data_IF_479437826194
#
_entry.id   IF_479437826194
#
_cell.length_a   1.000
_cell.length_b   1.000
_cell.length_c   1.000
_cell.angle_alpha   90.00
_cell.angle_beta   90.00
_cell.angle_gamma   90.00
#
_symmetry.space_group_name_H-M   'P 1'
#
loop_
_entity.id
_entity.type
_entity.pdbx_description
1 polymer ?
#
# COMPACT_ATOMS: atom_id res chain seq x y z
N UNK A 1 -1.90 -24.09 17.69
CA UNK A 1 -1.55 -22.69 16.78
C UNK A 1 -0.69 -21.77 17.29
N UNK A 2 0.12 -21.20 16.75
CA UNK A 2 1.36 -20.56 17.14
C UNK A 2 1.19 -19.35 16.17
N UNK A 3 0.77 -17.83 16.79
CA UNK A 3 1.14 -16.58 16.31
C UNK A 3 1.79 -15.81 16.15
N UNK A 4 2.72 -15.06 15.22
CA UNK A 4 3.88 -14.45 14.96
C UNK A 4 3.59 -12.88 14.49
N UNK A 5 2.89 -12.35 15.51
CA UNK A 5 2.36 -10.96 15.11
C UNK A 5 3.52 -10.03 15.59
N UNK A 6 4.83 -9.99 15.00
CA UNK A 6 5.90 -9.09 15.67
C UNK A 6 6.60 -8.34 14.19
N UNK A 7 7.00 -7.32 14.56
CA UNK A 7 7.47 -6.42 13.41
C UNK A 7 8.52 -7.27 12.28
N UNK A 8 8.17 -7.01 11.00
CA UNK A 8 9.09 -7.72 9.93
C UNK A 8 10.69 -8.06 10.21
N UNK A 9 10.66 -7.01 10.45
CA UNK A 9 12.28 -6.84 10.98
C UNK A 9 12.66 -8.17 12.33
N UNK A 10 12.34 -8.18 13.35
CA UNK A 10 12.24 -9.03 14.72
C UNK A 10 11.66 -10.82 14.16
N UNK A 11 10.74 -10.56 12.89
CA UNK A 11 10.38 -12.00 12.52
C UNK A 11 11.24 -13.28 12.47
N UNK A 12 12.56 -13.05 11.80
CA UNK A 12 13.76 -14.09 11.50
C UNK A 12 13.88 -13.94 12.63
N UNK A 13 14.84 -13.07 13.36
CA UNK A 13 15.35 -13.38 14.77
C UNK A 13 14.57 -14.26 15.69
N UNK A 14 13.34 -13.82 15.81
CA UNK A 14 12.75 -14.45 16.76
C UNK A 14 12.56 -16.09 16.47
N UNK A 15 11.85 -16.40 15.17
CA UNK A 15 11.53 -17.54 14.55
C UNK A 15 13.41 -18.54 15.12
N UNK A 16 14.26 -18.22 14.69
CA UNK A 16 15.55 -18.40 15.13
C UNK A 16 16.34 -18.84 16.25
N UNK A 17 16.04 -17.68 16.92
CA UNK A 17 15.87 -17.96 18.85
C UNK A 17 14.86 -18.91 19.54
N UNK A 18 14.10 -19.17 18.74
CA UNK A 18 12.58 -20.27 19.18
C UNK A 18 13.27 -21.56 18.97
N UNK A 19 13.44 -21.58 17.56
CA UNK A 19 14.55 -22.85 17.58
C UNK A 19 15.44 -23.23 17.89
N UNK A 20 16.56 -22.44 18.40
CA UNK A 20 17.60 -22.75 19.02
C UNK A 20 17.02 -23.44 20.65
N UNK A 21 16.35 -23.02 21.10
CA UNK A 21 15.51 -23.56 22.54
C UNK A 21 15.01 -24.29 22.21
N UNK A 22 14.44 -25.37 21.43
CA UNK A 22 14.11 -25.98 20.95
C UNK A 22 12.26 -26.02 21.25
N UNK A 23 11.52 -25.01 21.06
CA UNK A 23 10.51 -24.52 21.37
C UNK A 23 9.42 -24.88 20.70
N UNK A 24 9.62 -25.50 19.51
CA UNK A 24 8.74 -26.54 18.05
C UNK A 24 8.30 -27.61 18.61
N UNK A 25 6.89 -27.29 17.74
CA UNK A 25 6.16 -29.10 18.71
C UNK A 25 6.27 -29.87 16.84
N UNK A 26 6.67 -30.94 16.85
CA UNK A 26 6.33 -31.22 15.52
C UNK A 26 4.54 -31.34 15.36
N UNK A 27 4.00 -31.05 14.23
CA UNK A 27 2.23 -30.72 13.64
C UNK A 27 2.39 -29.57 14.24
N UNK A 28 2.70 -28.97 15.29
CA UNK A 28 1.92 -27.80 15.13
C UNK A 28 1.97 -26.38 13.74
N UNK A 29 0.80 -25.84 13.93
CA UNK A 29 0.73 -25.19 12.95
C UNK A 29 1.14 -23.65 13.37
N UNK A 30 2.08 -22.88 13.04
CA UNK A 30 2.74 -21.77 13.05
C UNK A 30 2.62 -20.80 12.11
N UNK A 31 1.30 -19.73 12.50
CA UNK A 31 1.45 -18.64 11.55
C UNK A 31 1.92 -17.10 12.26
N UNK A 32 1.93 -16.63 10.68
CA UNK A 32 2.60 -15.30 10.80
C UNK A 32 2.11 -14.24 10.35
N UNK A 33 2.03 -12.72 10.45
CA UNK A 33 1.25 -11.87 9.94
C UNK A 33 1.78 -10.82 8.93
N UNK A 34 3.25 -10.81 9.10
CA UNK A 34 4.11 -10.59 8.11
C UNK A 34 3.51 -9.92 6.29
N UNK A 35 3.21 -9.01 5.71
CA UNK A 35 3.02 -9.30 4.17
C UNK A 35 3.72 -9.34 3.77
N UNK A 36 5.12 -8.72 3.98
CA UNK A 36 6.10 -9.09 3.11
C UNK A 36 7.05 -10.54 3.22
N UNK A 37 7.18 -11.31 4.44
CA UNK A 37 7.41 -12.48 4.17
C UNK A 37 6.46 -13.73 3.64
N UNK A 38 6.84 -14.82 2.88
CA UNK A 38 6.29 -15.68 2.67
C UNK A 38 6.89 -16.93 3.91
N UNK A 39 6.54 -18.37 3.44
CA UNK A 39 6.31 -19.06 4.75
C UNK A 39 7.96 -19.45 4.65
N UNK A 40 9.13 -18.78 4.02
CA UNK A 40 10.53 -19.43 3.63
C UNK A 40 11.14 -18.82 5.12
N UNK A 41 10.84 -17.78 5.52
CA UNK A 41 11.30 -17.15 7.32
C UNK A 41 11.20 -18.09 8.12
N UNK A 42 10.12 -19.36 8.25
CA UNK A 42 9.74 -20.66 8.91
C UNK A 42 10.65 -21.39 8.35
N UNK A 43 11.71 -21.36 7.79
CA UNK A 43 12.47 -22.56 7.47
C UNK A 43 12.82 -23.29 8.60
N UNK A 44 12.92 -23.00 9.77
CA UNK A 44 13.50 -23.59 11.16
C UNK A 44 12.25 -24.40 11.48
N UNK A 45 10.96 -23.65 11.92
CA UNK A 45 9.55 -24.52 12.02
C UNK A 45 9.07 -25.98 11.30
N UNK A 46 9.41 -25.46 10.11
CA UNK A 46 9.30 -26.87 9.31
C UNK A 46 10.22 -27.96 9.75
N UNK A 47 11.60 -27.38 9.57
CA UNK A 47 12.59 -28.10 10.44
C UNK A 47 12.58 -29.01 11.58
N UNK A 48 11.39 -28.56 12.42
CA UNK A 48 11.24 -29.10 13.74
C UNK A 48 10.15 -30.09 13.13
N UNK A 49 8.95 -30.01 12.16
CA UNK A 49 8.11 -31.44 12.03
C UNK A 49 6.87 -30.43 12.01
N UNK A 50 7.16 -29.24 12.07
CA UNK A 50 5.90 -28.26 12.73
C UNK A 50 5.37 -27.68 11.16
N UNK A 51 4.20 -26.77 10.86
CA UNK A 51 3.62 -26.51 9.92
C UNK A 51 4.11 -25.05 9.77
N UNK A 52 4.50 -24.59 8.77
CA UNK A 52 4.36 -23.14 8.25
C UNK A 52 3.67 -22.57 7.46
N UNK A 53 2.97 -21.33 7.67
CA UNK A 53 1.67 -20.63 7.05
C UNK A 53 2.00 -19.10 7.33
N UNK A 54 1.55 -18.30 6.12
CA UNK A 54 1.54 -17.20 6.47
C UNK A 54 0.12 -16.62 6.07
N UNK A 55 -0.36 -15.55 6.60
CA UNK A 55 -1.39 -15.31 6.84
C UNK A 55 -1.68 -14.19 7.01
N UNK A 56 -1.56 -12.81 5.89
CA UNK A 56 -1.54 -11.46 5.80
C UNK A 56 -2.75 -10.89 5.75
N UNK A 57 -3.57 -10.21 6.59
CA UNK A 57 -4.45 -9.35 6.55
C UNK A 57 -4.34 -8.21 5.99
N UNK A 58 -5.05 -8.23 4.53
CA UNK A 58 -4.56 -7.11 4.14
C UNK A 58 -5.86 -5.73 4.81
N UNK A 59 -5.05 -4.70 5.36
CA UNK A 59 -6.17 -4.15 6.56
C UNK A 59 -5.08 -3.39 7.12
N UNK A 60 -5.49 -1.69 7.55
CA UNK A 60 -4.84 -1.14 8.60
C UNK A 60 -5.42 -1.36 9.69
N UNK A 61 -4.81 -1.91 10.75
CA UNK A 61 -5.13 -1.71 12.21
C UNK A 61 -4.85 -0.57 13.09
N UNK A 62 -5.64 -0.20 13.72
CA UNK A 62 -6.05 1.28 14.96
C UNK A 62 -5.58 0.88 16.12
N UNK A 63 -5.68 -0.70 16.62
CA UNK A 63 -5.98 -1.32 17.63
C UNK A 63 -7.18 -1.50 18.35
N UNK A 64 -7.89 -0.32 17.97
CA UNK A 64 -9.76 -0.13 18.60
C UNK A 64 -10.63 -1.40 18.19
N UNK A 65 -11.55 -1.59 18.95
CA UNK A 65 -12.73 -2.66 18.18
C UNK A 65 -13.10 -2.79 17.09
N UNK A 66 -13.33 -1.46 16.27
CA UNK A 66 -13.58 -1.91 15.26
C UNK A 66 -12.97 -2.76 13.99
N UNK A 67 -11.54 -2.35 14.66
CA UNK A 67 -10.90 -3.17 13.62
C UNK A 67 -11.70 -4.61 13.65
N UNK A 68 -11.87 -5.58 14.70
CA UNK A 68 -12.37 -6.68 14.67
C UNK A 68 -13.81 -6.75 13.58
N UNK A 69 -14.66 -6.04 13.10
CA UNK A 69 -15.48 -5.39 12.51
C UNK A 69 -15.04 -5.79 11.12
N UNK A 70 -14.01 -4.75 10.92
CA UNK A 70 -13.43 -4.56 9.32
C UNK A 70 -11.99 -6.06 9.06
N UNK A 71 -12.23 -6.92 9.98
CA UNK A 71 -11.32 -8.25 9.86
C UNK A 71 -12.25 -9.44 9.19
N UNK A 72 -13.58 -9.12 9.44
CA UNK A 72 -14.75 -10.11 8.58
C UNK A 72 -14.70 -9.25 6.99
N UNK A 73 -14.35 -8.47 6.89
CA UNK A 73 -14.48 -8.19 5.44
C UNK A 73 -13.10 -7.86 4.80
N UNK A 74 -11.71 -8.41 4.81
CA UNK A 74 -10.75 -8.19 4.64
C UNK A 74 -10.37 -9.62 4.28
N UNK A 75 -9.42 -9.23 2.60
CA UNK A 75 -8.75 -10.42 2.37
C UNK A 75 -7.59 -10.42 2.70
N UNK A 76 -7.03 -11.86 3.00
CA UNK A 76 -5.60 -12.17 3.47
C UNK A 76 -4.89 -12.51 2.60
N UNK A 77 -3.48 -11.94 2.35
CA UNK A 77 -2.63 -12.69 1.30
C UNK A 77 -1.85 -13.96 2.24
N UNK A 78 -2.79 -15.45 1.62
CA UNK A 78 -1.84 -16.54 2.17
C UNK A 78 -0.49 -16.99 1.14
N UNK A 79 0.33 -17.19 2.04
CA UNK A 79 1.50 -17.92 1.51
C UNK A 79 1.50 -19.49 2.50
N UNK A 80 1.85 -20.65 1.80
CA UNK A 80 2.03 -22.16 2.32
C UNK A 80 2.72 -22.97 1.50
N UNK A 81 2.69 -24.16 1.87
CA UNK A 81 3.28 -25.50 1.16
C UNK A 81 1.54 -25.71 0.70
N UNK A 82 2.41 -26.30 -0.95
CA UNK A 82 1.09 -26.58 -1.41
C UNK A 82 0.00 -27.66 -1.01
N UNK A 83 0.77 -28.25 -0.08
CA UNK A 83 0.04 -29.73 0.55
C UNK A 83 -0.50 -29.04 2.19
N UNK A 84 -0.42 -28.00 2.47
CA UNK A 84 -0.60 -26.71 3.84
C UNK A 84 -1.84 -25.87 3.17
N UNK A 85 -1.87 -25.12 2.08
CA UNK A 85 -2.62 -24.51 1.10
C UNK A 85 -4.12 -24.40 1.93
N UNK A 86 -4.70 -25.62 1.95
CA UNK A 86 -5.74 -25.47 1.93
C UNK A 86 -6.19 -25.17 3.36
N UNK A 87 -5.76 -25.92 4.36
CA UNK A 87 -5.55 -25.19 5.73
C UNK A 87 -5.37 -23.98 6.03
N UNK A 88 -4.57 -23.57 5.69
CA UNK A 88 -4.18 -22.12 5.55
C UNK A 88 -5.64 -21.15 5.27
N UNK A 89 -6.63 -21.90 4.21
CA UNK A 89 -7.10 -21.11 3.53
C UNK A 89 -8.42 -21.31 4.16
N UNK A 90 -8.59 -22.09 4.85
CA UNK A 90 -9.86 -22.53 5.78
C UNK A 90 -9.57 -21.71 6.95
N UNK A 91 -8.15 -21.77 7.50
CA UNK A 91 -7.92 -20.21 8.48
C UNK A 91 -8.34 -19.43 8.61
N UNK A 92 -8.20 -18.58 6.99
CA UNK A 92 -8.65 -17.44 6.74
C UNK A 92 -10.10 -17.43 6.70
N UNK A 93 -11.23 -18.36 6.38
CA UNK A 93 -12.46 -18.50 5.75
C UNK A 93 -13.31 -18.56 7.56
N UNK A 94 -12.62 -19.41 8.23
CA UNK A 94 -13.42 -19.93 9.52
C UNK A 94 -13.06 -18.18 10.25
N UNK A 95 -12.39 -17.38 10.02
CA UNK A 95 -12.20 -16.19 10.59
C UNK A 95 -13.46 -15.35 10.01
N UNK A 96 -13.74 -15.48 8.98
CA UNK A 96 -14.95 -15.00 8.10
C UNK A 96 -14.32 -13.72 6.93
N UNK A 97 -12.84 -14.15 6.98
CA UNK A 97 -12.27 -13.71 5.76
C UNK A 97 -12.16 -14.06 4.54
N UNK A 98 -11.77 -13.34 3.33
CA UNK A 98 -11.64 -14.18 2.15
C UNK A 98 -9.76 -14.45 1.93
N UNK A 99 -9.38 -15.52 1.53
CA UNK A 99 -8.08 -15.86 1.40
C UNK A 99 -7.85 -15.67 0.14
N UNK A 100 -6.19 -14.75 -0.11
CA UNK A 100 -5.94 -15.06 -1.92
C UNK A 100 -4.36 -15.59 -1.68
N UNK A 101 -4.50 -16.63 -2.52
CA UNK A 101 -3.20 -17.54 -2.29
C UNK A 101 -1.40 -16.62 -3.45
N UNK A 102 -0.85 -15.87 -2.76
CA UNK A 102 0.41 -15.58 -3.27
C UNK A 102 1.19 -16.61 -3.17
N UNK A 103 2.17 -16.27 -3.98
CA UNK A 103 3.24 -17.15 -4.28
C UNK A 103 4.45 -16.51 -3.04
N UNK A 104 5.23 -17.45 -3.04
CA UNK A 104 6.24 -17.19 -1.50
C UNK A 104 7.54 -15.91 -2.71
N UNK A 105 7.92 -15.85 -3.19
CA UNK A 105 8.48 -15.17 -4.62
C UNK A 105 7.40 -13.70 -4.71
N UNK A 106 6.44 -13.59 -5.19
CA UNK A 106 5.61 -12.51 -4.97
C UNK A 106 5.26 -11.41 -3.41
N UNK A 107 5.70 -12.12 -2.48
CA UNK A 107 5.19 -11.51 -0.93
C UNK A 107 5.86 -9.91 -1.15
N UNK A 108 7.08 -9.84 -1.47
CA UNK A 108 7.28 -8.23 -1.14
C UNK A 108 6.45 -7.58 -2.64
N UNK A 109 6.37 -8.18 -3.77
CA UNK A 109 5.95 -6.88 -4.63
C UNK A 109 4.57 -6.80 -4.35
N UNK A 110 3.86 -7.92 -3.86
CA UNK A 110 2.38 -7.93 -2.70
C UNK A 110 2.35 -7.22 -2.10
N UNK A 111 3.19 -6.84 -0.84
CA UNK A 111 3.16 -6.12 -0.15
C UNK A 111 3.30 -4.61 -0.22
N UNK A 112 4.63 -4.29 -1.14
CA UNK A 112 4.82 -2.94 -1.66
C UNK A 112 3.69 -2.84 -2.15
N UNK A 113 2.77 -3.25 -3.06
CA UNK A 113 1.46 -2.86 -4.18
C UNK A 113 0.16 -2.27 -2.80
N UNK A 114 0.06 -2.95 -1.80
CA UNK A 114 -0.51 -2.58 -0.43
C UNK A 114 -0.14 -1.72 0.10
N UNK A 115 1.33 -1.26 0.66
CA UNK A 115 1.62 -0.57 1.17
C UNK A 115 1.63 1.00 0.18
N UNK A 116 1.91 1.05 -1.21
CA UNK A 116 1.50 1.65 -1.97
C UNK A 116 -0.07 2.18 -2.37
N UNK A 117 -1.02 1.40 -2.05
CA UNK A 117 -2.23 1.55 -2.31
C UNK A 117 -3.10 2.36 -1.10
N UNK A 118 -2.29 1.88 0.28
CA UNK A 118 -2.83 2.28 1.40
C UNK A 118 -2.09 3.16 2.16
N UNK A 119 -0.94 3.04 2.35
CA UNK A 119 -0.17 3.91 3.42
C UNK A 119 0.69 5.42 2.68
N UNK A 120 0.35 5.42 1.21
CA UNK A 120 1.23 6.40 0.37
C UNK A 120 -0.50 7.36 0.27
N UNK A 121 -1.09 6.82 0.43
CA UNK A 121 -2.43 7.17 0.46
C UNK A 121 -2.74 8.56 2.15
N UNK A 122 -2.67 8.18 2.98
CA UNK A 122 -1.95 8.24 4.26
C UNK A 122 -1.45 9.97 4.04
N UNK A 123 -0.20 9.48 3.36
CA UNK A 123 0.97 11.05 3.18
C UNK A 123 0.15 11.83 2.16
N UNK A 124 -0.48 11.37 0.82
CA UNK A 124 -0.94 11.69 -0.07
C UNK A 124 -2.08 13.31 0.74
N UNK A 125 -3.27 12.76 1.70
CA UNK A 125 -3.93 13.29 2.69
C UNK A 125 -3.54 14.11 3.38
N UNK A 126 -2.32 14.00 4.05
CA UNK A 126 -1.85 14.51 5.13
C UNK A 126 -1.18 15.95 4.38
N UNK A 127 -0.51 15.83 3.51
CA UNK A 127 0.14 16.76 2.41
C UNK A 127 -1.20 17.95 1.96
N UNK A 128 -2.25 17.12 1.60
CA UNK A 128 -3.07 17.97 1.17
C UNK A 128 -3.87 18.42 1.90
N UNK A 129 -3.86 17.80 2.80
CA UNK A 129 -4.76 18.99 4.35
C UNK A 129 -3.85 19.63 4.71
N UNK A 130 -3.08 19.88 5.10
CA UNK A 130 -1.97 20.71 5.27
C UNK A 130 -1.76 22.12 4.39
N UNK A 131 -1.67 21.66 2.83
CA UNK A 131 -1.71 22.95 1.93
C UNK A 131 -3.06 23.76 2.05
N UNK A 132 -4.45 23.15 2.14
CA UNK A 132 -5.22 23.80 2.38
C UNK A 132 -5.47 24.72 3.62
N UNK A 133 -4.74 23.63 5.04
CA UNK A 133 -4.74 24.46 6.24
C UNK A 133 -4.23 25.95 5.87
N UNK A 134 -3.42 25.99 5.24
CA UNK A 134 -1.96 27.31 5.31
C UNK A 134 -2.98 28.42 4.45
N UNK A 135 -2.97 27.67 3.32
CA UNK A 135 -4.35 29.03 2.59
C UNK A 135 -5.47 29.09 3.36
N UNK A 136 -5.73 28.62 4.66
CA UNK A 136 -7.39 29.20 5.51
C UNK A 136 -8.16 28.29 6.04
N UNK A 137 -8.26 26.87 5.02
CA UNK A 137 -9.37 26.22 5.36
C UNK A 137 -9.02 25.53 6.71
N UNK A 138 -10.05 26.04 7.32
CA UNK A 138 -10.21 25.38 8.96
C UNK A 138 -10.12 24.12 9.13
N UNK A 139 -11.02 23.45 8.20
CA UNK A 139 -11.35 22.17 8.70
C UNK A 139 -11.26 21.17 7.41
N UNK A 140 -10.17 21.38 6.43
CA UNK A 140 -9.54 20.44 5.34
C UNK A 140 -10.20 18.93 4.93
N UNK A 141 -10.15 18.12 6.10
CA UNK A 141 -11.18 17.00 6.61
C UNK A 141 -12.52 17.03 5.67
N UNK A 142 -13.15 18.47 6.11
CA UNK A 142 -14.42 18.03 5.61
C UNK A 142 -14.67 18.42 4.16
N UNK A 143 -13.55 18.89 3.50
CA UNK A 143 -13.59 19.44 2.00
C UNK A 143 -12.94 18.47 0.87
N UNK A 144 -11.97 17.55 1.42
CA UNK A 144 -11.43 16.34 1.11
C UNK A 144 -11.73 14.86 1.81
N UNK A 145 -12.70 14.69 2.32
CA UNK A 145 -13.17 13.29 2.49
C UNK A 145 -14.31 13.15 1.45
N UNK A 146 -15.25 14.18 1.36
CA UNK A 146 -16.15 13.48 0.05
C UNK A 146 -15.52 13.73 -1.61
N UNK A 147 -14.50 14.15 -1.83
CA UNK A 147 -13.92 14.38 -2.75
C UNK A 147 -12.94 13.13 -2.62
N UNK A 148 -12.12 13.08 -2.05
CA UNK A 148 -11.19 11.55 -1.92
C UNK A 148 -11.99 9.80 -2.00
N UNK A 149 -13.33 10.03 -1.01
CA UNK A 149 -14.32 8.72 -1.19
C UNK A 149 -15.04 8.39 -2.58
N UNK A 150 -14.98 9.34 -3.30
CA UNK A 150 -15.61 9.37 -4.58
C UNK A 150 -14.69 8.98 -5.55
N UNK A 151 -13.34 9.51 -5.34
CA UNK A 151 -12.23 9.33 -6.26
C UNK A 151 -11.42 7.71 -5.86
N UNK A 152 -11.57 7.40 -4.68
CA UNK A 152 -10.75 6.03 -4.38
C UNK A 152 -12.38 5.26 -5.10
N UNK A 153 -13.50 5.07 -4.66
CA UNK A 153 -14.72 4.60 -5.17
C UNK A 153 -14.66 4.36 -7.13
N UNK A 154 -14.23 5.38 -7.67
CA UNK A 154 -14.05 5.21 -8.85
C UNK A 154 -13.11 4.40 -9.38
N UNK A 155 -11.63 5.18 -8.89
CA UNK A 155 -10.40 4.07 -8.97
C UNK A 155 -10.93 2.93 -8.88
N UNK A 156 -10.92 2.54 -8.29
CA UNK A 156 -12.10 0.87 -7.36
C UNK A 156 -12.88 0.29 -8.76
N UNK A 157 -13.74 0.84 -8.94
CA UNK A 157 -14.61 0.57 -9.87
C UNK A 157 -14.45 0.75 -11.93
N UNK A 158 -13.44 1.65 -11.90
CA UNK A 158 -12.88 1.56 -13.16
C UNK A 158 -11.32 1.93 -13.42
N UNK A 159 -11.06 1.49 -12.55
CA UNK A 159 -9.44 1.12 -12.19
C UNK A 159 -8.94 3.05 -13.31
N UNK A 160 -7.96 2.64 -14.48
CA UNK A 160 -7.67 3.91 -14.68
C UNK A 160 -8.37 4.88 -15.61
N UNK A 161 -9.34 4.53 -15.97
CA UNK A 161 -10.10 4.99 -16.75
C UNK A 161 -10.72 6.37 -15.54
N UNK A 162 -10.78 5.85 -14.70
CA UNK A 162 -11.12 6.97 -13.57
C UNK A 162 -10.09 8.52 -13.53
N UNK A 163 -8.96 7.94 -14.41
CA UNK A 163 -8.06 9.08 -14.29
C UNK A 163 -8.43 10.62 -15.17
N UNK A 164 -8.92 11.28 -14.14
CA UNK A 164 -9.28 12.62 -14.76
C UNK A 164 -8.03 14.17 -14.24
N UNK A 165 -8.12 15.05 -14.34
CA UNK A 165 -7.71 16.51 -14.13
C UNK A 165 -6.65 16.92 -15.33
N UNK A 166 -5.65 17.56 -14.71
CA UNK A 166 -5.05 18.71 -15.44
C UNK A 166 -3.96 17.21 -16.38
N UNK A 167 -3.06 16.73 -15.64
CA UNK A 167 -2.18 16.22 -16.24
C UNK A 167 -3.16 15.02 -17.02
N UNK A 168 -4.02 14.58 -16.98
CA UNK A 168 -4.50 13.47 -18.13
C UNK A 168 -5.41 14.16 -19.06
N UNK A 169 -5.89 15.57 -19.14
CA UNK A 169 -6.11 16.11 -20.09
C UNK A 169 -5.10 17.02 -20.86
N UNK A 170 -3.67 16.89 -20.36
CA UNK A 170 -2.91 17.77 -21.32
C UNK A 170 -2.65 19.24 -20.75
N UNK A 171 -2.79 19.31 -19.86
CA UNK A 171 -3.45 20.82 -19.10
C UNK A 171 -1.84 21.41 -18.96
N UNK A 172 -1.10 21.90 -19.59
CA UNK A 172 0.65 21.95 -19.15
C UNK A 172 0.57 23.05 -18.73
N UNK A 173 -0.36 24.56 -18.78
CA UNK A 173 -0.02 25.68 -18.29
C UNK A 173 -0.74 25.44 -16.36
N UNK A 174 -1.67 24.40 -16.45
CA UNK A 174 -2.45 24.71 -15.09
C UNK A 174 -0.93 23.69 -14.34
N UNK A 175 -0.28 22.45 -15.07
CA UNK A 175 0.36 22.02 -14.27
C UNK A 175 1.42 22.41 -14.32
N UNK A 176 2.30 23.32 -14.75
CA UNK A 176 3.38 24.41 -14.60
C UNK A 176 3.27 25.16 -13.35
N UNK A 177 1.84 25.84 -13.44
CA UNK A 177 1.49 26.88 -12.32
C UNK A 177 1.09 26.11 -10.89
N UNK A 178 0.92 25.19 -10.97
CA UNK A 178 0.87 24.16 -9.51
C UNK A 178 2.14 23.64 -8.98
N UNK A 179 3.29 23.59 -10.21
CA UNK A 179 4.69 22.95 -9.56
C UNK A 179 5.29 24.24 -9.32
N UNK A 180 5.33 25.33 -10.05
CA UNK A 180 5.68 26.79 -9.14
C UNK A 180 5.24 27.28 -8.01
N UNK A 181 3.61 26.87 -7.71
CA UNK A 181 3.28 27.29 -6.88
C UNK A 181 3.72 26.54 -5.26
N UNK A 182 3.98 25.11 -5.57
CA UNK A 182 4.71 24.29 -4.91
C UNK A 182 6.24 24.08 -4.65
N UNK A 183 7.00 24.66 -5.25
CA UNK A 183 7.74 25.20 -4.99
C UNK A 183 8.12 26.40 -4.31
N UNK A 184 7.50 27.53 -4.47
CA UNK A 184 7.58 28.66 -3.58
C UNK A 184 7.17 28.17 -2.53
N UNK A 185 5.88 27.38 -2.15
CA UNK A 185 5.77 27.53 -0.63
C UNK A 185 7.10 26.51 -0.14
N UNK A 186 7.41 25.08 -0.53
CA UNK A 186 8.58 24.17 -0.20
C UNK A 186 10.07 25.35 0.11
N UNK A 187 9.96 26.38 -0.63
CA UNK A 187 11.39 27.45 -0.72
C UNK A 187 11.34 27.99 0.74
N UNK A 188 10.11 27.86 1.58
CA UNK A 188 10.36 28.12 2.37
C UNK A 188 9.92 27.55 3.85
N UNK A 189 9.96 26.43 3.47
CA UNK A 189 10.04 25.33 4.53
C UNK A 189 10.83 23.44 4.22
N UNK A 190 11.52 23.20 4.75
CA UNK A 190 12.12 21.86 3.91
C UNK A 190 10.70 20.62 3.57
N UNK A 191 10.07 21.18 2.58
CA UNK A 191 8.83 20.01 2.26
C UNK A 191 8.66 19.12 1.25
N UNK A 192 7.93 18.11 1.66
CA UNK A 192 8.21 16.80 1.00
C UNK A 192 6.92 16.94 -0.10
N UNK A 193 6.12 18.15 -0.26
CA UNK A 193 5.25 18.07 -0.84
C UNK A 193 5.07 18.48 -2.49
N UNK A 194 6.53 19.29 -2.61
CA UNK A 194 6.83 19.25 -4.63
C UNK A 194 6.99 17.99 -4.73
N UNK A 195 7.33 17.39 -4.08
CA UNK A 195 8.52 16.02 -4.83
C UNK A 195 7.72 15.13 -4.64
N UNK A 196 6.42 15.00 -3.73
CA UNK A 196 5.70 13.98 -3.83
C UNK A 196 4.55 14.26 -5.17
N UNK A 197 4.20 15.63 -5.36
CA UNK A 197 3.35 16.43 -6.48
C UNK A 197 3.70 15.77 -7.67
N UNK A 198 4.83 16.18 -7.74
CA UNK A 198 6.07 15.55 -9.27
C UNK A 198 6.23 14.52 -9.63
N UNK A 199 6.20 13.50 -8.55
CA UNK A 199 6.71 12.04 -8.73
C UNK A 199 5.06 11.84 -9.13
N UNK A 200 3.95 12.06 -8.46
CA UNK A 200 3.11 11.60 -9.16
C UNK A 200 2.03 12.14 -10.27
N UNK A 201 2.42 13.33 -10.59
CA UNK A 201 2.25 13.81 -11.60
C UNK A 201 3.28 13.31 -12.66
N UNK A 202 3.87 12.89 -13.33
CA UNK A 202 4.80 11.96 -13.89
C UNK A 202 4.34 10.78 -13.75
N UNK A 203 4.43 9.87 -12.78
CA UNK A 203 3.55 8.91 -13.16
C UNK A 203 1.91 8.67 -13.84
N UNK A 204 1.70 9.78 -13.51
CA UNK A 204 0.16 9.72 -14.17
C UNK A 204 0.42 10.39 -15.87
N UNK A 205 1.38 11.44 -15.88
CA UNK A 205 1.40 11.86 -17.64
C UNK A 205 1.49 10.50 -18.35
N UNK A 206 3.18 9.17 -17.64
CA UNK A 206 3.17 8.28 -18.44
C UNK A 206 2.16 7.59 -18.20
N UNK A 207 0.91 7.31 -17.88
CA UNK A 207 -0.27 6.34 -17.71
C UNK A 207 -0.79 6.85 -18.51
N UNK A 208 -1.46 7.89 -19.03
CA UNK A 208 -2.11 8.76 -19.78
C UNK A 208 -1.78 8.82 -21.09
N UNK A 209 -0.53 9.19 -21.50
CA UNK A 209 -0.06 8.49 -22.39
C UNK A 209 0.33 7.18 -23.10
N UNK A 210 0.24 6.34 -22.07
CA UNK A 210 0.50 5.04 -22.30
C UNK A 210 -1.22 4.39 -22.42
N UNK A 211 -2.24 5.08 -22.94
CA UNK A 211 -3.39 4.73 -23.09
C UNK A 211 -4.02 5.41 -23.90
N UNK A 212 -3.77 6.67 -24.75
CA UNK A 212 -3.46 7.18 -25.63
C UNK A 212 -4.39 8.53 -25.69
N UNK A 213 -4.29 8.85 -23.74
CA UNK A 213 -5.29 9.92 -23.65
C UNK A 213 -4.17 11.68 -23.71
N UNK A 214 -2.72 11.37 -23.95
CA UNK A 214 -2.28 12.19 -24.69
C UNK A 214 -1.22 11.92 -25.47
N UNK A 215 -1.18 12.88 -26.51
CA UNK A 215 0.04 13.22 -27.78
C UNK A 215 1.10 13.16 -26.97
N UNK A 216 2.16 12.80 -28.14
CA UNK A 216 3.72 12.53 -27.72
C UNK A 216 4.06 14.38 -27.40
N UNK A 217 3.75 14.85 -28.19
CA UNK A 217 4.19 16.50 -27.71
C UNK A 217 3.33 17.11 -26.35
N UNK A 218 1.83 16.57 -25.94
CA UNK A 218 1.77 17.18 -24.70
C UNK A 218 2.41 16.15 -23.53
N UNK A 219 3.07 15.16 -23.66
CA UNK A 219 3.50 13.99 -22.93
C UNK A 219 5.25 14.90 -22.47
N UNK A 220 6.06 15.34 -24.17
CA UNK A 220 7.02 16.34 -23.74
C UNK A 220 6.81 17.41 -23.19
N UNK A 221 5.60 18.22 -23.17
CA UNK A 221 5.20 19.76 -22.41
C UNK A 221 5.07 19.26 -21.42
N UNK A 222 4.68 18.29 -21.01
CA UNK A 222 4.20 18.00 -19.16
C UNK A 222 5.20 18.13 -18.69
N UNK A 223 6.71 17.02 -19.48
CA UNK A 223 7.53 16.36 -18.40
C UNK A 223 8.61 18.26 -18.56
N UNK A 224 8.52 18.67 -19.51
CA UNK A 224 9.02 20.36 -19.14
C UNK A 224 8.53 20.77 -18.31
N UNK A 225 7.29 21.48 -17.91
CA UNK A 225 6.78 21.69 -17.21
C UNK A 225 7.14 21.24 -15.79
N UNK A 226 6.97 19.92 -15.60
CA UNK A 226 7.16 19.11 -14.30
C UNK A 226 9.09 19.04 -14.30
N UNK A 227 9.99 19.60 -14.46
CA UNK A 227 11.33 19.53 -14.50
C UNK A 227 11.97 20.94 -14.03
N UNK A 228 11.26 22.32 -14.74
CA UNK A 228 11.79 23.76 -15.22
C UNK A 228 11.59 24.38 -13.28
N UNK A 229 12.85 23.85 -12.45
CA UNK A 229 13.21 24.40 -11.55
C UNK A 229 14.30 24.43 -11.12
N UNK A 230 15.42 24.17 -11.75
CA UNK A 230 17.19 23.84 -11.17
C UNK A 230 17.82 25.10 -11.92
#
# INVERSE_FOLDING_TARGET
LVLLAVPDDALAGLVDGLAKLGAWQPGQIVAHTSGRFGVGVLRPVRAAGAIPLALHPAMTFTGMSLDLTRLLDCTFGVTADAAMLPIAQALVVEMGAEPVAIAEGDRTLYHTALAHGSNHMVTLVAQASQLLRDVGVDAPERMLGPLLRATLENALASGESALTGPVARGDVGTVAAHAEALREYDAGAHGDVLEAYLAMARATARRASSRGLLKADQLGALRAALEEGD
#
